data_IF_357009152244
#
_entry.id   IF_357009152244
#
_cell.length_a   1.000
_cell.length_b   1.000
_cell.length_c   1.000
_cell.angle_alpha   90.00
_cell.angle_beta   90.00
_cell.angle_gamma   90.00
#
_symmetry.space_group_name_H-M   'P 1'
#
loop_
_entity.id
_entity.type
_entity.pdbx_description
1 polymer ?
#
# COMPACT_ATOMS: atom_id res chain seq x y z
N UNK A 1 33.63 -37.02 2.74
CA UNK A 1 33.78 -35.24 2.48
C UNK A 1 32.37 -34.66 2.13
N UNK A 2 31.84 -34.89 3.49
CA UNK A 2 30.65 -34.09 3.59
C UNK A 2 31.12 -32.37 2.76
N UNK A 3 30.11 -32.22 1.74
CA UNK A 3 29.82 -31.14 1.01
C UNK A 3 29.38 -30.20 2.18
N UNK A 4 30.31 -29.55 2.72
CA UNK A 4 29.89 -28.08 3.08
C UNK A 4 28.34 -27.44 2.02
N UNK A 5 27.77 -27.51 2.82
CA UNK A 5 26.36 -26.49 2.03
C UNK A 5 26.92 -25.41 2.12
N UNK A 6 27.64 -24.59 1.54
CA UNK A 6 28.14 -22.87 1.36
C UNK A 6 26.66 -22.44 0.98
N UNK A 7 25.96 -21.90 2.11
CA UNK A 7 25.08 -21.08 2.05
C UNK A 7 25.28 -19.66 0.95
N UNK A 8 24.25 -19.83 0.12
CA UNK A 8 24.38 -18.94 -1.20
C UNK A 8 23.50 -17.81 -0.57
N UNK A 9 24.02 -16.35 0.27
CA UNK A 9 23.26 -15.12 0.09
C UNK A 9 22.27 -15.10 -1.01
N UNK A 10 20.78 -14.27 -0.76
CA UNK A 10 20.35 -14.33 -1.97
C UNK A 10 18.63 -13.65 -1.35
N UNK A 11 18.28 -13.11 -2.12
CA UNK A 11 17.08 -12.10 -1.80
C UNK A 11 15.52 -13.37 -2.16
N UNK A 12 14.63 -13.41 -1.79
CA UNK A 12 13.52 -13.67 -2.65
C UNK A 12 13.26 -13.46 -3.83
N UNK A 13 12.81 -13.78 -5.01
CA UNK A 13 12.05 -13.66 -6.02
C UNK A 13 11.29 -12.28 -6.25
N UNK A 14 11.24 -10.92 -6.66
CA UNK A 14 10.47 -9.97 -6.38
C UNK A 14 11.14 -8.76 -5.16
N UNK A 15 11.95 -8.85 -4.61
CA UNK A 15 12.20 -8.01 -3.47
C UNK A 15 13.81 -7.65 -3.65
N UNK A 16 13.95 -6.42 -3.39
CA UNK A 16 15.25 -5.87 -3.48
C UNK A 16 15.78 -5.20 -2.31
N UNK A 17 17.14 -4.84 -1.97
CA UNK A 17 17.38 -3.99 -0.97
C UNK A 17 17.70 -2.75 -1.74
N UNK A 18 16.94 -1.64 -0.94
CA UNK A 18 17.25 -0.35 -1.68
C UNK A 18 18.63 0.45 -0.27
N UNK A 19 19.44 0.90 -1.24
CA UNK A 19 20.46 1.66 -0.27
C UNK A 19 21.08 3.27 -1.02
N UNK A 20 21.81 3.93 -0.44
CA UNK A 20 22.38 4.69 -0.80
C UNK A 20 21.69 5.56 -1.59
N UNK A 21 21.88 6.32 -2.85
CA UNK A 21 21.20 7.37 -3.86
C UNK A 21 19.53 6.93 -3.85
N UNK A 22 19.52 6.07 -4.44
CA UNK A 22 18.15 5.28 -4.48
C UNK A 22 17.35 5.72 -2.91
N UNK A 23 17.54 5.18 -2.06
CA UNK A 23 16.61 5.63 -0.84
C UNK A 23 16.87 6.52 -0.46
N UNK A 24 17.99 7.55 -0.81
CA UNK A 24 17.71 8.73 -0.27
C UNK A 24 16.60 9.95 -1.55
N UNK A 25 16.56 9.22 -2.60
CA UNK A 25 16.09 9.90 -3.78
C UNK A 25 14.51 9.40 -3.16
N UNK A 26 14.45 8.13 -3.39
CA UNK A 26 13.07 7.35 -2.55
C UNK A 26 12.44 8.60 -1.72
N UNK A 27 13.35 8.82 -0.43
CA UNK A 27 12.75 9.38 0.61
C UNK A 27 12.43 11.22 0.40
N UNK A 28 13.29 11.15 -0.92
CA UNK A 28 12.86 12.86 -0.99
C UNK A 28 11.07 12.69 -1.96
N UNK A 29 11.10 11.46 -2.70
CA UNK A 29 9.79 11.54 -3.35
C UNK A 29 8.66 11.26 -2.54
N UNK A 30 8.76 10.75 -1.62
CA UNK A 30 7.79 10.42 -0.66
C UNK A 30 7.55 11.84 0.44
N UNK A 31 8.57 12.60 1.06
CA UNK A 31 8.50 13.86 1.31
C UNK A 31 7.56 15.02 0.49
N UNK A 32 7.95 15.00 -0.82
CA UNK A 32 7.15 15.69 -2.04
C UNK A 32 5.78 15.20 -1.82
N UNK A 33 5.38 13.79 -2.09
CA UNK A 33 4.04 13.72 -1.99
C UNK A 33 3.06 13.76 -1.00
N UNK A 34 3.61 13.79 0.33
CA UNK A 34 3.81 13.24 1.82
C UNK A 34 3.09 15.01 2.03
N UNK A 35 3.90 16.40 1.91
CA UNK A 35 3.57 17.79 1.31
C UNK A 35 2.16 18.19 0.84
N UNK A 36 2.06 17.53 -0.42
CA UNK A 36 1.06 18.04 -0.91
C UNK A 36 -0.21 17.25 -0.31
N UNK A 37 -0.45 15.45 0.04
CA UNK A 37 -1.11 14.97 0.35
C UNK A 37 -1.81 15.85 2.26
N UNK A 38 -0.75 16.33 3.08
CA UNK A 38 -0.95 17.31 3.80
C UNK A 38 -1.56 18.60 3.95
N UNK A 39 -1.21 18.66 2.64
CA UNK A 39 -2.00 20.42 2.19
C UNK A 39 -3.23 20.22 1.51
N UNK A 40 -3.83 19.35 0.87
CA UNK A 40 -5.13 18.34 0.74
C UNK A 40 -5.38 18.12 1.93
N UNK A 41 -5.36 18.50 3.54
CA UNK A 41 -5.96 18.10 4.83
C UNK A 41 -6.10 16.69 4.47
N UNK A 42 -5.36 15.93 4.48
CA UNK A 42 -5.59 14.66 4.66
C UNK A 42 -4.65 14.46 6.07
N UNK A 43 -5.01 13.39 7.27
CA UNK A 43 -4.15 12.93 8.09
C UNK A 43 -3.41 11.57 7.74
N UNK A 44 -2.43 11.66 8.51
CA UNK A 44 -1.60 10.27 8.47
C UNK A 44 -1.99 9.35 9.02
N UNK A 45 -1.66 8.16 8.24
CA UNK A 45 -2.64 7.13 8.77
C UNK A 45 -1.60 5.79 8.47
N UNK A 46 -1.25 5.15 9.70
CA UNK A 46 -0.13 3.99 9.12
C UNK A 46 -1.04 2.33 9.83
N UNK A 47 -1.44 1.73 9.13
CA UNK A 47 -1.59 -0.01 9.45
C UNK A 47 -0.61 -0.65 9.82
N UNK A 48 -1.41 -1.97 10.29
CA UNK A 48 0.10 -3.01 10.66
C UNK A 48 0.03 -3.70 9.45
N UNK A 49 1.25 -4.52 9.06
CA UNK A 49 1.22 -5.30 7.79
C UNK A 49 0.68 -6.41 8.04
N UNK A 50 0.20 -6.58 8.82
CA UNK A 50 -0.15 -7.92 8.83
C UNK A 50 -1.94 -7.79 9.35
N UNK A 51 -2.93 -8.61 8.13
CA UNK A 51 -4.06 -8.41 8.58
C UNK A 51 -4.26 -9.76 8.70
N UNK A 52 -5.49 -9.84 9.77
CA UNK A 52 -6.15 -11.21 9.67
C UNK A 52 -7.08 -11.38 8.58
N UNK A 53 -6.89 -12.59 7.51
CA UNK A 53 -7.43 -12.87 6.20
C UNK A 53 -8.65 -13.07 6.44
N UNK A 54 -9.49 -12.93 7.05
CA UNK A 54 -11.42 -13.09 7.20
C UNK A 54 -11.39 -11.58 6.81
N UNK A 55 -10.74 -10.32 7.27
CA UNK A 55 -11.02 -8.84 7.22
C UNK A 55 -10.64 -8.51 6.08
N UNK A 56 -10.03 -8.85 5.11
CA UNK A 56 -9.72 -8.84 4.10
C UNK A 56 -10.88 -9.21 2.92
N UNK A 57 -11.53 -10.04 3.71
CA UNK A 57 -12.99 -10.58 2.87
C UNK A 57 -12.60 -10.97 1.61
N UNK A 58 -14.40 -11.23 1.16
CA UNK A 58 -14.30 -12.34 -0.17
C UNK A 58 -13.88 -11.11 -1.84
N UNK A 59 -13.36 -10.00 -1.16
CA UNK A 59 -12.82 -9.03 -1.87
C UNK A 59 -11.40 -9.42 -3.29
N UNK A 60 -10.58 -10.52 -2.58
CA UNK A 60 -10.20 -10.91 -3.59
C UNK A 60 -10.14 -12.24 -4.53
N UNK A 61 -11.18 -12.41 -3.77
CA UNK A 61 -12.14 -13.87 -4.44
C UNK A 61 -12.64 -13.76 -6.17
N UNK A 62 -12.24 -12.85 -6.57
CA UNK A 62 -12.99 -13.09 -8.07
C UNK A 62 -12.15 -13.94 -9.03
N UNK A 63 -11.27 -14.84 -8.41
CA UNK A 63 -10.90 -16.56 -9.04
C UNK A 63 -11.47 -17.46 -8.12
N UNK A 64 -12.56 -17.82 -8.59
CA UNK A 64 -13.50 -18.91 -7.92
C UNK A 64 -11.89 -20.17 -8.10
N UNK A 65 -11.58 -20.39 -8.80
CA UNK A 65 -10.33 -21.27 -8.67
C UNK A 65 -9.02 -21.24 -7.94
N UNK A 66 -8.58 -20.29 -7.21
CA UNK A 66 -7.84 -20.26 -6.08
C UNK A 66 -7.57 -18.41 -5.84
N UNK A 67 -8.63 -17.75 -4.85
CA UNK A 67 -9.10 -16.46 -4.47
C UNK A 67 -7.43 -15.87 -3.54
N UNK A 68 -6.75 -17.10 -3.49
CA UNK A 68 -5.92 -16.45 -2.24
C UNK A 68 -4.33 -16.92 -2.59
N UNK A 69 -4.26 -16.98 -4.33
CA UNK A 69 -3.21 -17.17 -4.65
C UNK A 69 -2.08 -16.03 -4.66
N UNK A 70 -2.96 -14.63 -4.77
CA UNK A 70 -1.92 -13.50 -5.13
C UNK A 70 -1.49 -13.04 -3.75
N UNK A 71 -1.74 -13.72 -2.93
CA UNK A 71 -1.53 -13.39 -1.50
C UNK A 71 -0.54 -13.86 -0.47
N UNK A 72 0.16 -13.42 -0.07
CA UNK A 72 1.48 -13.89 1.11
C UNK A 72 0.27 -14.07 2.36
N UNK A 73 0.43 -15.22 2.72
CA UNK A 73 -0.23 -16.01 3.71
C UNK A 73 -0.04 -16.78 4.66
N UNK A 74 0.06 -17.04 6.18
CA UNK A 74 0.68 -17.83 6.61
C UNK A 74 -0.41 -18.55 7.78
N UNK A 75 -0.34 -18.92 8.96
CA UNK A 75 -1.11 -19.80 10.32
C UNK A 75 -0.26 -19.00 11.07
N UNK A 76 -1.07 -18.46 12.12
CA UNK A 76 -0.56 -17.94 13.11
C UNK A 76 -1.97 -18.38 14.65
N UNK A 77 -1.28 -19.79 14.94
CA UNK A 77 -2.56 -20.40 16.05
C UNK A 77 -3.48 -20.93 15.08
N UNK A 78 -4.69 -20.67 15.49
CA UNK A 78 -6.19 -20.98 14.62
C UNK A 78 -6.36 -19.60 13.79
N UNK A 79 -5.85 -18.68 13.66
CA UNK A 79 -6.08 -17.60 12.87
C UNK A 79 -4.98 -17.79 11.57
N UNK A 80 -5.59 -17.70 10.51
CA UNK A 80 -4.92 -17.18 9.19
C UNK A 80 -4.85 -15.76 9.16
N UNK A 81 -3.29 -15.48 8.82
CA UNK A 81 -2.65 -13.84 8.93
C UNK A 81 -2.14 -13.36 6.91
N UNK A 82 -2.39 -12.63 6.98
CA UNK A 82 -2.39 -12.14 5.60
C UNK A 82 -1.70 -10.97 5.67
N UNK A 83 -0.27 -10.75 4.64
CA UNK A 83 0.06 -9.81 4.45
C UNK A 83 -0.88 -8.94 3.60
N UNK A 84 -0.79 -7.26 3.70
CA UNK A 84 -1.68 -6.38 3.25
C UNK A 84 -1.53 -6.56 1.73
N UNK A 85 -1.91 -6.63 0.96
CA UNK A 85 -2.40 -6.75 -0.66
C UNK A 85 -2.27 -5.23 -1.30
N UNK A 86 -2.68 -4.23 -0.70
CA UNK A 86 -3.27 -2.82 -0.92
C UNK A 86 -2.98 -2.05 0.68
N UNK A 87 -3.51 -1.10 -0.02
CA UNK A 87 -4.20 0.02 1.08
C UNK A 87 -5.50 0.53 1.75
N UNK A 88 -6.30 -0.11 1.19
CA UNK A 88 -7.91 0.04 1.08
C UNK A 88 -8.36 -0.65 2.02
N UNK A 89 -8.05 -2.01 1.53
CA UNK A 89 -8.80 -3.28 2.94
C UNK A 89 -8.07 -2.82 4.42
N UNK A 90 -7.26 -2.46 4.41
CA UNK A 90 -7.07 -2.22 5.72
C UNK A 90 -7.50 -0.96 6.53
N UNK A 91 -7.53 0.14 5.35
CA UNK A 91 -8.72 1.61 5.69
C UNK A 91 -10.04 0.92 6.22
N UNK A 92 -10.99 -0.23 5.23
CA UNK A 92 -11.57 -0.12 5.57
C UNK A 92 -12.29 -0.87 7.15
N UNK A 93 -11.31 -1.79 7.07
CA UNK A 93 -11.28 -2.09 8.73
C UNK A 93 -11.05 -1.52 9.38
N UNK A 94 -10.12 -0.19 9.26
CA UNK A 94 -9.99 0.87 10.29
C UNK A 94 -10.86 1.94 10.46
N UNK A 95 -11.71 2.57 9.43
CA UNK A 95 -12.89 3.01 9.41
C UNK A 95 -14.05 2.36 10.46
N UNK A 96 -14.25 1.19 10.00
CA UNK A 96 -15.58 -0.05 10.38
C UNK A 96 -15.26 0.05 12.49
N UNK A 97 -13.89 0.26 12.58
CA UNK A 97 -13.19 -0.17 13.83
C UNK A 97 -13.65 1.01 14.75
N UNK A 98 -13.45 2.43 14.00
CA UNK A 98 -13.21 3.58 14.69
C UNK A 98 -14.49 4.74 13.75
N UNK A 99 -14.92 4.59 13.64
CA UNK A 99 -15.99 5.01 13.04
C UNK A 99 -16.94 6.18 13.73
N UNK A 100 -17.11 6.15 15.12
CA UNK A 100 -17.65 7.06 15.81
C UNK A 100 -16.49 8.20 16.28
N UNK A 101 -15.67 7.98 16.44
CA UNK A 101 -14.63 9.09 16.48
C UNK A 101 -13.74 10.02 15.26
N UNK A 102 -14.28 9.44 13.94
CA UNK A 102 -13.75 10.00 12.65
C UNK A 102 -14.88 11.08 11.80
N UNK A 103 -14.33 12.30 12.21
CA UNK A 103 -14.99 13.38 11.47
C UNK A 103 -16.21 12.72 9.94
N UNK A 104 -16.99 13.06 9.86
CA UNK A 104 -18.51 13.09 8.47
C UNK A 104 -17.61 12.71 7.59
N UNK A 105 -16.65 13.44 7.35
CA UNK A 105 -15.81 13.52 6.08
C UNK A 105 -14.63 13.26 6.82
N UNK A 106 -13.93 12.17 6.46
CA UNK A 106 -12.58 11.83 6.62
C UNK A 106 -11.58 11.77 5.76
N UNK A 107 -10.59 12.39 5.22
CA UNK A 107 -9.40 12.13 4.62
C UNK A 107 -8.25 11.91 5.16
N UNK A 108 -7.66 10.67 4.65
CA UNK A 108 -6.49 9.87 4.96
C UNK A 108 -5.48 10.32 4.10
N UNK A 109 -3.97 9.92 4.32
CA UNK A 109 -3.14 9.63 3.30
C UNK A 109 -2.58 8.33 4.07
N UNK A 110 -1.78 7.65 3.10
CA UNK A 110 -0.93 6.20 3.64
C UNK A 110 0.52 6.21 2.78
N UNK A 111 1.59 5.81 3.16
CA UNK A 111 2.34 5.94 2.46
C UNK A 111 3.32 4.50 2.71
N UNK A 112 2.68 3.27 2.61
CA UNK A 112 3.73 2.18 2.62
C UNK A 112 3.58 0.88 2.05
N UNK A 113 4.55 0.03 2.41
CA UNK A 113 4.63 -1.08 1.11
C UNK A 113 3.49 -2.08 1.32
N UNK A 114 3.46 -2.42 0.13
CA UNK A 114 2.29 -3.86 0.29
C UNK A 114 2.57 -4.73 -0.59
N UNK A 115 2.34 -5.66 -0.75
CA UNK A 115 2.66 -7.18 -0.88
C UNK A 115 1.73 -8.23 -1.48
N UNK A 116 2.43 -8.44 -2.73
CA UNK A 116 1.65 -9.34 -3.80
C UNK A 116 2.62 -10.38 -4.47
N UNK A 117 2.17 -11.31 -4.03
CA UNK A 117 2.20 -12.86 -4.07
C UNK A 117 2.73 -13.45 -5.76
N UNK A 118 2.63 -12.21 -7.19
CA UNK A 118 2.21 -12.54 -7.98
C UNK A 118 3.57 -12.83 -9.22
N UNK A 119 3.51 -12.94 -10.28
CA UNK A 119 4.72 -13.78 -10.55
C UNK A 119 5.68 -12.51 -11.09
N UNK A 120 7.15 -12.31 -10.52
CA UNK A 120 7.98 -11.15 -10.57
C UNK A 120 8.27 -11.04 -12.01
N UNK A 121 8.71 -9.72 -12.06
CA UNK A 121 9.33 -9.50 -13.43
C UNK A 121 9.74 -8.07 -13.61
N UNK A 122 10.41 -7.40 -14.59
CA UNK A 122 10.79 -6.51 -14.97
C UNK A 122 9.99 -5.49 -14.13
N UNK A 123 10.36 -4.79 -13.74
CA UNK A 123 9.83 -3.37 -13.10
C UNK A 123 8.10 -3.76 -12.11
N UNK A 124 8.45 -5.80 -12.04
CA UNK A 124 7.13 -5.94 -11.56
C UNK A 124 7.96 -6.28 -10.06
N UNK A 125 7.42 -5.83 -8.97
CA UNK A 125 8.08 -6.34 -7.34
C UNK A 125 6.96 -6.84 -6.59
N UNK A 126 7.24 -8.24 -5.64
CA UNK A 126 6.67 -8.47 -4.80
C UNK A 126 6.42 -7.70 -3.51
N UNK A 127 7.10 -6.92 -2.98
CA UNK A 127 6.88 -6.08 -2.28
C UNK A 127 6.75 -4.09 -2.64
N UNK A 128 6.22 -3.77 -3.09
CA UNK A 128 6.35 -1.81 -3.35
C UNK A 128 5.96 -0.76 -2.42
N UNK A 129 5.90 -0.04 -2.72
CA UNK A 129 5.34 1.18 -1.63
C UNK A 129 4.40 1.71 -2.75
N UNK A 130 2.84 1.98 -2.14
CA UNK A 130 1.55 2.57 -2.32
C UNK A 130 1.88 3.77 -1.90
N UNK A 131 1.05 5.20 -2.45
CA UNK A 131 0.92 6.28 -1.90
C UNK A 131 -0.52 6.78 -2.11
N UNK A 132 -1.10 6.42 -1.37
CA UNK A 132 -2.39 6.62 -1.05
C UNK A 132 -3.49 7.76 -0.74
N UNK A 133 -4.40 8.50 -0.68
CA UNK A 133 -5.35 9.19 -0.31
C UNK A 133 -6.54 8.92 -0.88
N UNK A 134 -7.09 9.10 0.24
CA UNK A 134 -8.47 8.45 0.45
C UNK A 134 -9.73 9.78 1.20
N UNK A 135 -10.66 9.83 0.75
CA UNK A 135 -11.58 10.29 1.33
C UNK A 135 -13.32 9.39 1.29
N UNK A 136 -13.07 9.34 2.70
CA UNK A 136 -14.40 8.72 3.07
C UNK A 136 -15.27 9.24 4.05
N UNK A 137 -16.88 9.34 3.63
CA UNK A 137 -17.75 10.01 4.14
C UNK A 137 -18.95 9.97 3.41
N UNK A 138 -19.37 11.26 3.33
CA UNK A 138 -21.25 11.61 2.90
C UNK A 138 -20.53 12.82 1.97
N UNK A 139 -19.47 12.57 0.69
CA UNK A 139 -19.42 13.65 -0.02
C UNK A 139 -19.96 13.73 -1.46
N UNK A 140 -19.93 14.33 -2.03
CA UNK A 140 -20.43 14.68 -3.84
C UNK A 140 -18.88 13.98 -4.09
N UNK A 141 -19.32 13.23 -4.88
CA UNK A 141 -18.54 12.07 -5.84
C UNK A 141 -17.53 13.25 -7.18
N UNK A 142 -18.38 14.33 -7.74
CA UNK A 142 -17.81 15.21 -8.29
C UNK A 142 -16.76 16.39 -8.06
N UNK A 143 -17.46 16.53 -7.18
CA UNK A 143 -16.39 17.65 -5.75
C UNK A 143 -14.73 16.28 -5.29
N UNK A 144 -14.88 15.21 -4.86
CA UNK A 144 -14.09 14.44 -4.76
C UNK A 144 -12.92 14.39 -5.83
N UNK A 145 -13.77 13.71 -6.73
CA UNK A 145 -13.04 13.21 -7.80
C UNK A 145 -12.47 14.65 -8.51
N UNK A 146 -12.81 15.92 -8.88
CA UNK A 146 -11.89 16.73 -8.65
C UNK A 146 -11.04 17.21 -8.29
N UNK A 147 -11.12 17.29 -6.74
CA UNK A 147 -10.04 17.42 -5.58
C UNK A 147 -8.96 16.28 -5.90
N UNK A 148 -9.26 15.12 -5.94
CA UNK A 148 -7.99 13.76 -6.10
C UNK A 148 -7.10 14.26 -7.08
N UNK A 149 -8.25 14.79 -8.63
CA UNK A 149 -7.03 15.32 -9.76
C UNK A 149 -6.28 16.20 -9.93
N UNK A 150 -6.68 17.42 -9.08
CA UNK A 150 -6.18 18.71 -8.58
C UNK A 150 -5.18 18.16 -7.47
N UNK A 151 -5.11 17.32 -6.55
CA UNK A 151 -3.74 16.59 -6.15
C UNK A 151 -2.99 15.95 -6.75
N UNK A 152 -3.46 15.21 -7.74
CA UNK A 152 -2.49 14.27 -8.57
C UNK A 152 -1.40 15.48 -9.34
N UNK A 153 -2.35 15.65 -10.41
CA UNK A 153 -1.48 17.35 -11.07
C UNK A 153 -0.74 18.11 -10.06
N UNK A 154 -0.85 18.85 -9.05
CA UNK A 154 -0.38 19.48 -8.44
C UNK A 154 0.62 18.77 -7.74
N UNK A 155 0.40 17.36 -7.35
CA UNK A 155 1.72 16.37 -6.88
C UNK A 155 2.85 16.24 -8.44
N UNK A 156 2.45 15.83 -9.20
CA UNK A 156 3.48 15.34 -10.39
C UNK A 156 4.26 16.74 -10.83
N UNK A 157 3.15 17.92 -11.04
CA UNK A 157 3.57 19.31 -11.45
C UNK A 157 5.28 19.12 -9.92
N UNK A 158 4.92 19.23 -9.33
CA UNK A 158 6.25 19.52 -8.24
C UNK A 158 6.96 18.54 -7.92
N UNK A 159 6.94 17.38 -8.34
CA UNK A 159 8.16 16.46 -9.17
C UNK A 159 8.38 16.67 -10.34
N UNK A 160 8.11 17.71 -11.02
CA UNK A 160 8.03 17.46 -12.19
C UNK A 160 8.59 16.37 -13.73
N UNK A 161 7.20 15.60 -13.07
CA UNK A 161 6.86 14.60 -13.96
C UNK A 161 5.29 14.98 -15.12
N UNK A 162 4.94 16.37 -14.86
CA UNK A 162 3.90 16.58 -15.94
C UNK A 162 4.04 16.98 -17.53
N UNK A 163 5.41 17.23 -17.66
CA UNK A 163 6.21 17.22 -19.00
C UNK A 163 7.08 16.07 -19.64
N UNK A 164 7.25 14.68 -19.15
CA UNK A 164 7.83 13.93 -19.75
C UNK A 164 6.76 13.23 -20.90
#
# INVERSE_FOLDING_TARGET
MDKENKLVPGLPPGFEDRWSNKLLLKKKLIKAIEKNFIKFGAEALETPSFEISESIGSFLAEDEANPMSDVFSFQDGEKSITLRYDLSSPLARFVAQNNQELPSIFKRYQIQNVFRNEKAGNGRYREFMQADFDIVGNVDPAQANAELCNLISKTLSDLSLIHI
#
